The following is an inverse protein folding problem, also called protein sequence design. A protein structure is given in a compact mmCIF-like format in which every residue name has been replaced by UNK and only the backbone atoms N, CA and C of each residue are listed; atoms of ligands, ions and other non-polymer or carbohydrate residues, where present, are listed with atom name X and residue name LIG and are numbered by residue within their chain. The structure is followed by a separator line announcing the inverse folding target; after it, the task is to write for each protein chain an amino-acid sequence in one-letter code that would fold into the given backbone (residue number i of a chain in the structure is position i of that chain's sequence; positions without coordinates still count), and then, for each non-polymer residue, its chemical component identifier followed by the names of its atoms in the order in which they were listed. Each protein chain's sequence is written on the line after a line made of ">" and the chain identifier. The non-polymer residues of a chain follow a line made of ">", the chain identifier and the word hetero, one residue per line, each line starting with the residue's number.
data_IF_017038876853
#
_entry.id   IF_017038876853
#
_cell.length_a   1.000
_cell.length_b   1.000
_cell.length_c   1.000
_cell.angle_alpha   90.00
_cell.angle_beta   90.00
_cell.angle_gamma   90.00
#
_symmetry.space_group_name_H-M   'P 1'
#
loop_
_entity.id
_entity.type
_entity.pdbx_description
1 polymer ?
#
# COMPACT_ATOMS: atom_id res chain seq x y z
N UNK A 1 -23.83 27.07 -3.92
CA UNK A 1 -23.05 26.25 -4.02
C UNK A 1 -23.98 25.36 -2.66
N UNK A 2 -24.06 24.02 -3.20
CA UNK A 2 -24.79 23.17 -2.31
C UNK A 2 -24.28 21.53 -2.75
N UNK A 3 -23.74 20.76 -1.51
CA UNK A 3 -23.57 19.46 -1.75
C UNK A 3 -25.43 18.46 -1.69
N UNK A 4 -25.14 17.66 -2.98
CA UNK A 4 -26.00 16.59 -2.79
C UNK A 4 -25.41 14.44 -2.44
N UNK A 5 -26.59 14.39 -2.45
CA UNK A 5 -25.91 12.59 -2.22
C UNK A 5 -25.93 11.81 -3.50
N UNK A 6 -25.56 10.96 -4.13
CA UNK A 6 -25.76 10.15 -5.09
C UNK A 6 -25.12 8.75 -5.11
N UNK A 7 -25.80 8.03 -5.97
CA UNK A 7 -25.19 6.43 -6.22
C UNK A 7 -23.88 6.66 -7.38
N UNK A 8 -22.92 6.28 -7.25
CA UNK A 8 -22.00 5.75 -8.51
C UNK A 8 -22.77 5.13 -9.42
N UNK A 9 -22.92 5.81 -10.94
CA UNK A 9 -23.25 4.54 -11.72
C UNK A 9 -22.21 4.16 -12.32
N UNK A 10 -21.31 4.74 -12.87
CA UNK A 10 -20.20 4.39 -13.55
C UNK A 10 -18.80 5.29 -13.38
N UNK A 11 -17.66 4.87 -13.67
CA UNK A 11 -16.64 5.74 -13.55
C UNK A 11 -15.54 5.66 -14.42
N UNK A 12 -15.34 6.49 -15.67
CA UNK A 12 -14.26 6.79 -16.03
C UNK A 12 -12.88 6.85 -15.96
N UNK A 13 -11.79 6.44 -16.03
CA UNK A 13 -10.44 6.34 -15.63
C UNK A 13 -9.85 7.65 -16.48
N UNK A 14 -10.27 7.13 -17.72
CA UNK A 14 -10.00 8.26 -18.74
C UNK A 14 -9.93 9.74 -19.10
N UNK A 15 -11.29 9.68 -18.83
CA UNK A 15 -11.77 11.07 -18.87
C UNK A 15 -11.77 12.07 -17.50
N UNK A 16 -12.14 11.05 -16.44
CA UNK A 16 -11.90 11.07 -15.05
C UNK A 16 -12.99 12.16 -14.52
N UNK A 17 -14.60 11.08 -15.27
CA UNK A 17 -15.51 11.39 -15.30
C UNK A 17 -16.35 9.99 -14.75
N UNK A 18 -17.58 11.19 -14.23
CA UNK A 18 -19.27 9.54 -13.74
C UNK A 18 -20.25 10.11 -14.20
N UNK A 19 -21.20 8.78 -14.11
CA UNK A 19 -22.45 9.00 -14.35
C UNK A 19 -22.99 8.33 -12.85
N UNK A 20 -23.46 9.59 -12.36
CA UNK A 20 -24.59 9.60 -11.19
C UNK A 20 -25.83 9.73 -10.70
N UNK A 21 -26.52 8.87 -9.74
CA UNK A 21 -27.74 8.66 -9.53
C UNK A 21 -27.73 9.78 -8.46
N UNK A 22 -28.67 10.89 -8.24
CA UNK A 22 -29.16 11.88 -7.31
C UNK A 22 -29.88 10.94 -6.24
N UNK A 23 -30.29 11.00 -5.26
CA UNK A 23 -31.24 10.63 -4.01
C UNK A 23 -32.26 10.97 -4.15
N UNK A 24 -32.42 12.21 -4.65
CA UNK A 24 -33.52 13.45 -4.48
C UNK A 24 -34.20 13.21 -5.90
N UNK A 25 -33.39 12.59 -6.83
CA UNK A 25 -33.92 12.63 -8.32
C UNK A 25 -33.48 11.28 -8.83
N UNK A 26 -34.43 10.30 -8.64
CA UNK A 26 -33.73 8.67 -8.56
C UNK A 26 -34.33 8.41 -10.10
N UNK A 27 -35.25 8.99 -10.67
CA UNK A 27 -35.54 8.51 -12.49
C UNK A 27 -34.56 9.42 -13.64
N UNK A 28 -33.73 10.13 -13.47
CA UNK A 28 -32.28 10.71 -14.12
C UNK A 28 -31.06 10.82 -13.69
N UNK A 29 -30.01 10.17 -13.88
CA UNK A 29 -28.62 10.37 -13.85
C UNK A 29 -27.80 11.45 -14.18
N UNK A 30 -27.02 12.27 -13.91
CA UNK A 30 -26.19 13.04 -14.02
C UNK A 30 -25.02 12.52 -15.01
N UNK A 31 -24.29 12.39 -16.01
CA UNK A 31 -23.73 12.18 -17.10
C UNK A 31 -22.47 13.04 -17.08
N UNK A 32 -21.36 12.57 -17.18
CA UNK A 32 -19.93 13.03 -17.64
C UNK A 32 -19.74 13.98 -16.30
N UNK A 33 -20.00 14.11 -14.91
CA UNK A 33 -20.15 14.82 -14.05
C UNK A 33 -18.61 14.73 -13.60
N UNK A 34 -17.56 15.77 -13.22
CA UNK A 34 -15.70 15.66 -12.99
C UNK A 34 -15.93 15.21 -12.06
N UNK A 35 -14.78 14.47 -11.11
CA UNK A 35 -13.98 13.44 -10.40
C UNK A 35 -12.98 13.97 -9.75
N UNK A 36 -13.16 14.24 -8.45
CA UNK A 36 -11.94 15.39 -7.95
C UNK A 36 -10.78 14.00 -7.82
N UNK A 37 -9.61 15.00 -8.21
CA UNK A 37 -8.65 14.16 -8.83
C UNK A 37 -7.50 12.94 -7.58
N UNK A 38 -8.25 13.33 -6.09
CA UNK A 38 -8.09 12.39 -5.02
C UNK A 38 -9.21 10.93 -5.03
N UNK A 39 -9.75 10.99 -5.54
CA UNK A 39 -10.25 9.97 -5.84
C UNK A 39 -9.86 8.84 -7.09
N UNK A 40 -10.07 7.91 -6.96
CA UNK A 40 -9.37 6.57 -8.06
C UNK A 40 -10.25 5.68 -8.73
N UNK A 41 -10.15 4.93 -9.60
CA UNK A 41 -10.75 3.74 -9.89
C UNK A 41 -10.98 2.87 -8.67
N UNK A 42 -10.30 2.95 -7.79
CA UNK A 42 -10.73 1.78 -6.72
C UNK A 42 -11.25 2.70 -5.44
N UNK A 43 -11.87 3.64 -5.37
CA UNK A 43 -12.49 4.55 -5.00
C UNK A 43 -13.87 5.02 -5.82
N UNK A 44 -13.72 4.89 -6.74
CA UNK A 44 -15.09 5.52 -7.43
C UNK A 44 -15.80 4.14 -8.32
N UNK A 45 -16.09 3.28 -7.09
CA UNK A 45 -16.60 1.94 -7.75
C UNK A 45 -18.23 2.20 -7.87
N UNK A 46 -18.84 1.59 -8.86
CA UNK A 46 -20.33 1.82 -9.02
C UNK A 46 -21.07 0.90 -7.73
N UNK A 47 -22.08 1.58 -7.49
CA UNK A 47 -23.00 1.31 -6.31
C UNK A 47 -22.66 2.15 -5.16
N UNK A 48 -21.04 2.65 -5.10
CA UNK A 48 -20.88 3.61 -4.55
C UNK A 48 -21.54 4.73 -3.83
N UNK A 49 -21.74 4.80 -2.76
CA UNK A 49 -22.62 6.59 -1.95
C UNK A 49 -21.43 7.57 -2.55
N UNK A 50 -21.77 8.43 -3.11
CA UNK A 50 -21.10 9.50 -3.36
C UNK A 50 -21.85 11.38 -2.73
N UNK A 51 -20.87 12.26 -2.56
CA UNK A 51 -20.50 13.01 -2.14
C UNK A 51 -20.74 14.21 -3.56
N UNK A 52 -21.86 15.25 -4.00
CA UNK A 52 -21.51 15.76 -5.64
C UNK A 52 -21.70 17.17 -4.83
N UNK A 53 -20.88 17.95 -4.73
CA UNK A 53 -20.65 19.27 -4.90
C UNK A 53 -21.28 20.11 -6.11
N UNK A 54 -22.24 20.85 -6.01
CA UNK A 54 -22.77 22.08 -6.91
C UNK A 54 -22.40 23.06 -6.77
N UNK A 55 -22.10 24.04 -7.63
CA UNK A 55 -21.09 25.10 -7.98
C UNK A 55 -22.73 26.28 -7.79
N UNK A 56 -23.10 25.64 -8.84
CA UNK A 56 -24.22 26.51 -9.35
C UNK A 56 -26.02 25.39 -8.78
N UNK A 57 -26.34 25.47 -8.51
CA UNK A 57 -27.41 24.71 -7.65
C UNK A 57 -28.81 24.50 -9.16
N UNK A 58 -28.98 25.32 -10.27
CA UNK A 58 -29.89 25.57 -11.05
C UNK A 58 -28.77 24.51 -12.82
N UNK A 59 -27.65 24.22 -12.41
CA UNK A 59 -26.85 23.64 -13.69
C UNK A 59 -26.27 22.49 -12.96
N UNK A 60 -27.04 21.72 -13.26
CA UNK A 60 -26.10 20.11 -13.26
C UNK A 60 -25.35 19.88 -13.77
N UNK A 61 -24.34 20.75 -15.25
CA UNK A 61 -23.25 20.47 -15.34
C UNK A 61 -22.11 20.73 -14.61
N UNK A 62 -22.89 21.95 -13.47
CA UNK A 62 -21.65 22.57 -12.64
C UNK A 62 -21.26 22.45 -11.51
N UNK A 63 -20.85 20.86 -11.53
CA UNK A 63 -21.08 19.70 -10.80
C UNK A 63 -19.45 19.43 -10.59
N UNK A 64 -18.76 18.71 -9.25
CA UNK A 64 -18.01 17.69 -9.09
C UNK A 64 -18.31 17.03 -8.30
N UNK A 65 -17.91 15.67 -8.28
CA UNK A 65 -17.42 14.14 -7.12
C UNK A 65 -16.58 14.87 -6.69
N UNK A 66 -16.83 14.99 -4.71
CA UNK A 66 -15.78 15.80 -3.93
C UNK A 66 -15.50 14.34 -3.32
N UNK A 67 -16.39 13.18 -3.45
CA UNK A 67 -16.14 11.86 -2.07
C UNK A 67 -17.13 10.98 -2.52
N UNK A 68 -16.13 9.60 -2.39
CA UNK A 68 -17.11 8.20 -2.52
C UNK A 68 -16.70 7.55 -1.37
N UNK A 69 -18.06 6.78 -0.88
CA UNK A 69 -18.17 6.17 0.42
C UNK A 69 -18.57 4.75 -0.15
N UNK A 70 -17.20 3.91 0.46
CA UNK A 70 -17.73 2.63 0.37
C UNK A 70 -19.28 2.01 1.07
N UNK A 71 -20.03 1.47 0.34
CA UNK A 71 -21.22 1.22 0.67
C UNK A 71 -21.33 -0.51 1.59
N UNK A 72 -21.53 -0.41 2.97
CA UNK A 72 -21.63 -1.20 4.11
C UNK A 72 -20.82 -2.57 3.95
N UNK A 73 -20.25 -3.15 2.68
CA UNK A 73 -19.61 -4.94 2.94
C UNK A 73 -18.30 -4.16 2.56
N UNK A 74 -17.41 -5.09 3.89
CA UNK A 74 -15.96 -5.54 4.07
C UNK A 74 -14.79 -4.79 3.35
N UNK A 75 -14.79 -3.36 3.42
CA UNK A 75 -13.66 -2.93 3.13
C UNK A 75 -13.06 -1.61 3.57
N UNK A 76 -12.44 -1.45 4.37
CA UNK A 76 -11.94 0.11 4.30
C UNK A 76 -11.05 0.62 3.02
N UNK A 77 -11.56 1.86 2.88
CA UNK A 77 -11.19 2.52 1.77
C UNK A 77 -10.22 1.83 1.37
N UNK A 78 -9.78 1.45 0.05
CA UNK A 78 -8.60 1.53 -0.72
C UNK A 78 -7.39 2.74 -0.29
N UNK A 79 -6.55 2.88 0.76
CA UNK A 79 -5.52 3.88 0.29
C UNK A 79 -5.56 4.69 -1.22
N UNK A 80 -5.56 5.45 -1.40
CA UNK A 80 -5.21 6.31 -2.66
C UNK A 80 -3.95 6.00 -3.51
N UNK A 81 -3.58 5.72 -4.66
CA UNK A 81 -2.48 4.69 -4.98
C UNK A 81 -0.98 6.12 -4.89
N UNK A 82 -0.35 5.15 -4.15
CA UNK A 82 1.10 5.89 -3.91
C UNK A 82 1.11 6.59 -2.82
N UNK A 83 0.11 6.32 -1.87
CA UNK A 83 -0.44 6.39 -0.25
C UNK A 83 0.40 5.62 0.70
N UNK A 84 1.15 6.51 1.79
CA UNK A 84 1.59 5.48 2.81
C UNK A 84 0.73 5.52 3.97
N UNK A 85 -0.09 4.36 4.33
CA UNK A 85 -1.01 4.38 5.59
C UNK A 85 -0.07 3.02 6.77
N UNK A 86 0.18 3.87 7.43
CA UNK A 86 0.88 3.10 8.73
C UNK A 86 -0.15 2.28 9.79
N UNK A 87 0.64 0.82 9.86
CA UNK A 87 -0.36 0.35 10.72
C UNK A 87 0.05 -0.11 12.08
N UNK A 88 -0.68 -0.63 12.83
CA UNK A 88 0.02 -1.33 13.68
C UNK A 88 1.08 -1.88 13.43
N UNK A 89 2.52 -1.75 14.20
CA UNK A 89 3.51 -2.82 14.48
C UNK A 89 3.13 -4.15 14.15
N UNK A 90 3.82 -4.74 13.14
CA UNK A 90 3.16 -6.07 13.31
C UNK A 90 4.74 -6.71 12.99
N UNK A 91 4.80 -8.62 13.70
CA UNK A 91 6.20 -8.85 13.35
C UNK A 91 6.04 -10.16 12.50
N UNK A 92 6.67 -9.50 10.92
CA UNK A 92 6.68 -10.64 9.91
C UNK A 92 6.94 -12.09 10.13
N UNK A 93 9.09 -11.67 10.80
CA UNK A 93 9.53 -12.37 10.47
C UNK A 93 9.89 -12.55 11.73
N UNK A 94 10.23 -13.69 12.52
CA UNK A 94 10.84 -13.78 14.08
C UNK A 94 12.34 -15.15 14.39
N UNK A 95 13.29 -14.46 14.40
CA UNK A 95 14.52 -14.99 14.42
C UNK A 95 14.50 -16.00 13.53
N UNK A 96 14.58 -15.86 11.80
CA UNK A 96 14.76 -16.47 11.31
C UNK A 96 16.42 -16.66 11.00
N UNK A 97 16.80 -17.76 10.54
CA UNK A 97 18.40 -18.23 10.44
C UNK A 97 18.61 -17.79 9.17
N UNK A 98 19.45 -16.96 8.33
CA UNK A 98 19.81 -16.96 6.86
C UNK A 98 20.92 -17.70 6.76
N UNK A 99 21.56 -18.60 6.00
CA UNK A 99 23.18 -18.82 5.86
C UNK A 99 24.15 -17.46 5.35
N UNK A 100 25.45 -18.11 5.66
CA UNK A 100 26.09 -17.15 4.55
C UNK A 100 25.82 -16.80 2.89
N UNK A 101 25.67 -16.16 2.21
CA UNK A 101 25.31 -16.31 1.41
C UNK A 101 24.06 -16.41 0.56
N UNK A 102 23.04 -17.31 1.22
CA UNK A 102 21.75 -17.60 1.52
C UNK A 102 20.92 -16.33 1.07
N UNK A 103 19.73 -16.87 0.39
CA UNK A 103 18.52 -15.84 0.10
C UNK A 103 17.40 -16.42 0.97
N UNK A 104 16.52 -15.91 1.57
CA UNK A 104 15.34 -16.35 2.11
C UNK A 104 14.24 -15.35 1.64
N UNK A 105 13.05 -15.87 1.17
CA UNK A 105 11.70 -15.30 0.42
C UNK A 105 10.82 -15.16 1.46
N UNK A 106 10.45 -13.92 1.63
CA UNK A 106 9.61 -14.25 2.82
C UNK A 106 8.12 -13.36 2.20
N UNK A 107 6.77 -13.43 1.99
CA UNK A 107 5.73 -12.71 1.59
C UNK A 107 5.04 -12.01 2.99
N UNK A 108 4.96 -10.66 2.52
CA UNK A 108 4.48 -10.05 3.35
C UNK A 108 3.50 -9.26 3.67
N UNK A 109 2.39 -9.87 2.83
CA UNK A 109 1.25 -9.37 2.87
C UNK A 109 0.51 -10.24 2.83
N UNK A 110 -1.42 -10.14 3.24
CA UNK A 110 -2.43 -11.09 3.73
C UNK A 110 -3.04 -10.50 4.82
N UNK A 111 -4.14 -11.50 5.22
CA UNK A 111 -4.60 -11.27 6.63
C UNK A 111 -4.24 -10.93 7.81
N UNK A 112 -3.44 -11.85 7.88
CA UNK A 112 -2.39 -11.98 9.49
C UNK A 112 -1.34 -10.56 9.29
N UNK A 113 -1.01 -10.34 7.92
CA UNK A 113 -0.03 -9.09 7.65
C UNK A 113 -0.46 -7.70 8.71
N UNK A 114 -1.51 -7.46 8.01
CA UNK A 114 -2.26 -6.53 8.15
C UNK A 114 -2.02 -5.15 6.95
N UNK A 115 -1.15 -6.00 5.85
CA UNK A 115 -0.94 -5.20 4.85
C UNK A 115 -1.85 -6.10 3.54
N UNK A 116 -2.46 -5.21 2.95
CA UNK A 116 -3.59 -5.94 1.86
C UNK A 116 -2.18 -6.89 0.66
N UNK A 117 -3.16 -7.53 0.25
CA UNK A 117 -2.35 -8.09 -1.03
C UNK A 117 -2.55 -6.71 -2.31
N UNK A 118 -1.64 -6.92 -2.93
CA UNK A 118 -1.62 -5.56 -3.65
C UNK A 118 -0.79 -4.55 -3.48
N UNK A 119 -0.42 -4.73 -2.05
CA UNK A 119 0.54 -3.16 -1.87
C UNK A 119 1.45 -3.08 -2.93
N UNK A 120 2.50 -2.13 -3.12
CA UNK A 120 3.42 -1.93 -3.85
C UNK A 120 4.82 -2.18 -2.89
N UNK A 121 4.62 -1.58 -1.68
CA UNK A 121 5.64 -1.54 -0.52
C UNK A 121 5.13 -1.29 0.74
N UNK A 122 6.46 -1.72 0.97
CA UNK A 122 6.48 -1.25 2.82
C UNK A 122 7.10 -0.75 3.25
N UNK A 123 6.80 0.03 4.81
CA UNK A 123 7.88 0.59 5.60
C UNK A 123 8.41 -0.68 6.93
N UNK A 124 9.45 -0.73 6.58
CA UNK A 124 9.72 -1.67 7.54
C UNK A 124 11.01 -1.69 8.57
N UNK A 125 10.96 -2.07 9.31
CA UNK A 125 12.20 -1.85 10.77
C UNK A 125 12.66 -3.56 11.04
N UNK A 126 13.92 -3.56 10.46
CA UNK A 126 14.73 -4.99 10.67
C UNK A 126 15.73 -5.09 11.37
N UNK A 127 15.67 -6.01 12.41
CA UNK A 127 16.67 -6.46 13.14
C UNK A 127 17.45 -7.26 12.46
N UNK A 128 19.00 -7.84 12.84
CA UNK A 128 19.51 -8.65 12.19
C UNK A 128 20.57 -8.79 13.59
N UNK A 129 21.26 -9.68 13.75
CA UNK A 129 22.87 -10.13 14.71
C UNK A 129 23.29 -11.79 13.79
N UNK A 130 24.92 -11.20 13.98
CA UNK A 130 25.44 -12.13 13.59
C UNK A 130 26.82 -12.47 14.20
N UNK A 131 27.44 -13.93 14.66
CA UNK A 131 28.79 -14.03 14.95
C UNK A 131 29.84 -13.23 14.44
N UNK A 132 29.64 -13.30 12.82
CA UNK A 132 30.20 -13.10 12.57
C UNK A 132 30.39 -10.94 12.25
N UNK A 133 31.71 -11.24 11.99
CA UNK A 133 32.30 -9.22 12.16
C UNK A 133 32.29 -9.19 10.64
N UNK A 134 31.67 -8.00 10.13
CA UNK A 134 31.83 -7.70 8.52
C UNK A 134 30.30 -8.12 8.33
N UNK A 135 29.33 -8.88 8.77
CA UNK A 135 27.96 -9.42 8.37
C UNK A 135 27.38 -7.78 7.95
N UNK A 136 26.28 -8.35 6.93
CA UNK A 136 25.40 -7.67 7.13
C UNK A 136 24.20 -8.13 6.17
N UNK A 137 23.14 -7.72 6.13
CA UNK A 137 21.74 -8.14 5.29
C UNK A 137 21.74 -7.54 3.79
N UNK A 138 20.95 -7.52 2.96
CA UNK A 138 20.57 -6.88 1.80
C UNK A 138 18.89 -7.18 1.69
N UNK A 139 18.06 -6.55 1.14
CA UNK A 139 17.30 -6.63 1.08
C UNK A 139 16.33 -5.97 -0.41
N UNK A 140 15.31 -6.77 -0.89
CA UNK A 140 15.02 -6.08 -2.72
C UNK A 140 13.76 -6.88 -2.54
N UNK A 141 12.86 -6.32 -3.68
CA UNK A 141 12.30 -7.04 -3.94
C UNK A 141 12.02 -8.82 -4.59
N UNK A 142 11.28 -9.66 -4.19
CA UNK A 142 11.56 -11.14 -4.82
C UNK A 142 11.72 -11.25 -5.63
N UNK A 143 12.61 -12.22 -6.60
CA UNK A 143 12.93 -12.40 -7.76
C UNK A 143 13.83 -11.01 -8.35
N UNK A 144 14.78 -10.37 -7.67
CA UNK A 144 15.26 -9.32 -8.48
C UNK A 144 16.88 -9.85 -8.91
N UNK A 145 17.13 -9.74 -9.81
CA UNK A 145 17.97 -9.99 -10.48
C UNK A 145 19.55 -9.39 -9.72
N UNK A 146 20.03 -8.18 -8.87
CA UNK A 146 20.57 -8.13 -8.37
C UNK A 146 20.29 -7.74 -7.29
N UNK A 147 20.04 -8.18 -6.21
CA UNK A 147 19.66 -7.71 -4.49
C UNK A 147 20.55 -6.71 -4.15
N UNK A 148 21.87 -6.84 -4.73
CA UNK A 148 22.77 -5.48 -4.22
C UNK A 148 22.94 -4.33 -4.72
N UNK A 149 21.69 -4.21 -5.83
CA UNK A 149 21.30 -2.85 -6.07
C UNK A 149 20.20 -1.99 -5.21
N UNK A 150 19.65 -2.84 -4.34
CA UNK A 150 18.66 -2.21 -3.41
C UNK A 150 19.30 -1.94 -1.60
N UNK A 151 19.98 -2.14 -1.45
CA UNK A 151 20.39 -1.19 -0.13
C UNK A 151 20.87 -2.64 0.97
N UNK A 152 21.45 -2.10 1.55
CA UNK A 152 21.95 -3.03 2.75
C UNK A 152 22.01 -1.91 4.14
N UNK A 153 21.17 -3.12 5.30
CA UNK A 153 21.07 -2.97 6.47
C UNK A 153 22.35 -2.79 7.31
N UNK A 154 22.98 -1.94 7.63
CA UNK A 154 24.13 -2.13 8.68
C UNK A 154 25.44 -2.94 8.17
N UNK A 155 26.43 -2.88 8.98
CA UNK A 155 27.69 -3.92 8.99
C UNK A 155 27.88 -4.61 10.15
N UNK A 156 28.04 -5.34 10.86
CA UNK A 156 28.52 -6.11 12.14
C UNK A 156 30.09 -5.55 12.53
N UNK A 157 30.08 -4.76 13.61
CA UNK A 157 31.52 -3.97 14.34
C UNK A 157 32.08 -5.21 15.11
N UNK A 158 31.23 -5.82 15.45
CA UNK A 158 31.29 -6.41 16.77
C UNK A 158 30.62 -8.19 16.89
N UNK A 159 31.80 -9.55 16.54
CA UNK A 159 30.58 -10.39 16.87
C UNK A 159 29.47 -10.48 18.01
N UNK A 160 28.73 -11.36 17.33
CA UNK A 160 27.62 -11.67 18.05
C UNK A 160 26.32 -10.12 18.86
N UNK A 161 26.70 -9.14 18.21
CA UNK A 161 26.12 -7.86 18.42
C UNK A 161 24.49 -7.71 17.43
N UNK A 162 23.65 -6.90 17.86
CA UNK A 162 22.36 -6.56 16.55
C UNK A 162 23.08 -4.84 15.89
N UNK A 163 22.31 -4.99 15.00
CA UNK A 163 22.25 -4.20 14.55
C UNK A 163 20.52 -4.02 13.66
N UNK A 164 20.09 -2.50 13.53
CA UNK A 164 18.88 -2.11 12.71
C UNK A 164 18.91 -1.37 11.85
N UNK A 165 17.69 -1.37 10.99
CA UNK A 165 17.41 -0.55 9.58
C UNK A 165 16.25 -0.46 9.99
N UNK A 166 15.84 0.69 8.91
CA UNK A 166 14.41 0.94 8.96
C UNK A 166 14.31 1.92 7.47
N UNK A 167 13.64 1.69 7.02
CA UNK A 167 13.31 1.88 5.47
C UNK A 167 11.87 1.17 4.68
N UNK A 168 11.88 2.04 3.09
CA UNK A 168 11.03 1.62 2.75
C UNK A 168 11.47 0.85 1.65
N UNK A 169 10.57 -0.70 1.51
CA UNK A 169 10.99 -1.73 0.46
C UNK A 169 9.78 -1.98 -0.45
N UNK A 170 10.36 -1.64 -1.61
CA UNK A 170 9.32 -2.26 -2.80
C UNK A 170 9.04 -3.64 -2.70
N UNK A 171 8.18 -4.12 -2.64
CA UNK A 171 7.42 -5.55 -3.24
C UNK A 171 7.29 -6.08 -4.13
N UNK A 172 7.37 -7.56 -4.59
CA UNK A 172 6.80 -7.74 -5.94
C UNK A 172 5.13 -8.23 -5.52
N UNK A 173 5.07 -8.34 -7.34
CA UNK A 173 3.34 -8.30 -7.40
C UNK A 173 2.67 -9.50 -6.76
N UNK A 174 3.30 -10.31 -6.05
CA UNK A 174 2.65 -11.30 -4.93
C UNK A 174 3.11 -11.08 -3.36
N UNK A 175 3.40 -9.60 -2.88
CA UNK A 175 3.88 -8.96 -1.88
C UNK A 175 4.50 -9.31 -1.63
N UNK A 176 6.29 -10.07 -1.99
CA UNK A 176 7.34 -10.86 -1.56
C UNK A 176 8.34 -9.80 -1.56
N UNK A 177 9.43 -10.19 -0.25
CA UNK A 177 10.91 -10.10 -0.77
C UNK A 177 12.14 -11.02 -0.54
N UNK A 178 12.79 -10.84 -0.74
CA UNK A 178 14.22 -11.29 -0.87
C UNK A 178 14.85 -10.96 0.16
N UNK A 179 15.08 -11.30 1.34
CA UNK A 179 16.61 -11.09 2.48
C UNK A 179 17.80 -11.92 2.19
N UNK A 180 19.10 -11.51 2.02
CA UNK A 180 20.44 -12.13 1.84
C UNK A 180 21.08 -11.97 2.63
N UNK A 181 21.64 -12.79 3.88
CA UNK A 181 22.86 -12.85 4.32
C UNK A 181 23.90 -12.64 3.64
N UNK A 182 24.68 -11.54 3.62
CA UNK A 182 25.99 -11.63 2.86
C UNK A 182 27.52 -12.45 3.50
N UNK A 183 27.80 -12.06 4.72
CA UNK A 183 29.25 -12.68 5.67
C UNK A 183 28.65 -13.25 6.85
N UNK A 184 28.62 -14.47 7.17
CA UNK A 184 27.99 -15.03 8.15
C UNK A 184 26.32 -15.41 8.15
N UNK A 185 26.59 -16.19 9.16
CA UNK A 185 24.73 -16.76 9.30
C UNK A 185 24.49 -15.52 10.08
N UNK A 186 23.12 -15.29 9.63
CA UNK A 186 22.81 -14.10 10.42
C UNK A 186 20.97 -14.20 10.62
N UNK A 187 20.72 -14.00 12.03
CA UNK A 187 19.75 -14.17 12.61
C UNK A 187 18.54 -12.79 12.58
N UNK A 188 17.41 -12.87 11.85
CA UNK A 188 16.58 -11.72 11.07
C UNK A 188 15.17 -11.40 12.14
N UNK A 189 15.10 -10.63 12.43
CA UNK A 189 13.48 -10.44 12.88
C UNK A 189 13.05 -8.80 11.62
N UNK A 190 11.83 -8.78 11.22
CA UNK A 190 11.29 -7.99 10.50
C UNK A 190 10.15 -7.58 11.06
N UNK A 191 9.75 -6.13 11.27
CA UNK A 191 8.62 -5.94 11.49
C UNK A 191 8.10 -4.92 10.31
N UNK A 192 6.99 -4.51 10.02
CA UNK A 192 6.09 -3.76 9.21
C UNK A 192 5.32 -2.77 10.03
N UNK A 193 5.39 -1.31 9.48
CA UNK A 193 4.82 -0.77 10.38
C UNK A 193 4.29 0.44 9.33
N UNK A 194 4.12 -0.16 8.12
CA UNK A 194 3.06 0.79 6.77
C UNK A 194 3.36 0.02 5.91
N UNK A 195 2.25 0.24 4.78
CA UNK A 195 2.42 -0.17 3.52
C UNK A 195 1.93 1.27 2.31
N UNK A 196 2.11 0.71 1.31
CA UNK A 196 1.91 1.98 -0.23
C UNK A 196 1.13 1.35 -0.77
N UNK A 197 0.06 1.44 -1.38
CA UNK A 197 -0.89 0.81 -2.55
C UNK A 197 -0.73 1.69 -4.08
#
# INVERSE_FOLDING_TARGET
>A
MIIKRGILQSFNPVTYTASVLLFEATSCALTGVPVANHLDGTSALPGALCAILFFDEHNPQDSVIIATFVNGSSGLPTPAPGRLTFVTSYRQVSGDVIAAGATNTYTLTGVSAGIPSGALGVLYKAYFSSASVGAYIQLAPHATADITAYGSIGNITVANSSINGMGLLQLDSAGRIDIKANVGTCTITLYTHGYII
#
